data_IF_289981628676
#
_entry.id   IF_289981628676
#
_cell.length_a   1.000
_cell.length_b   1.000
_cell.length_c   1.000
_cell.angle_alpha   90.00
_cell.angle_beta   90.00
_cell.angle_gamma   90.00
#
_symmetry.space_group_name_H-M   'P 1'
#
loop_
_entity.id
_entity.type
_entity.pdbx_description
1 polymer ?
#
# COMPACT_ATOMS: atom_id res chain seq x y z
N UNK A 1 -5.44 43.80 -32.12
CA UNK A 1 -4.55 43.98 -30.86
C UNK A 1 -5.74 43.86 -29.58
N UNK A 2 -6.83 43.56 -29.60
CA UNK A 2 -7.67 42.93 -28.33
C UNK A 2 -7.13 41.54 -27.53
N UNK A 3 -7.01 40.29 -28.94
CA UNK A 3 -6.86 39.36 -28.51
C UNK A 3 -6.01 39.00 -27.21
N UNK A 4 -4.46 39.48 -28.26
CA UNK A 4 -3.27 39.45 -27.35
C UNK A 4 -3.02 39.90 -25.99
N UNK A 5 -3.79 40.78 -25.39
CA UNK A 5 -4.41 41.35 -24.30
C UNK A 5 -5.22 40.56 -24.04
N UNK A 6 -6.13 39.68 -23.82
CA UNK A 6 -7.17 39.26 -23.50
C UNK A 6 -6.34 37.58 -23.44
N UNK A 7 -5.30 37.13 -23.77
CA UNK A 7 -4.31 35.46 -23.70
C UNK A 7 -3.24 36.18 -22.80
N UNK A 8 -2.61 38.00 -22.68
CA UNK A 8 -1.58 37.79 -21.69
C UNK A 8 -2.80 38.06 -19.94
N UNK A 9 -3.69 38.61 -20.31
CA UNK A 9 -4.54 39.09 -18.93
C UNK A 9 -4.79 37.09 -18.54
N UNK A 10 -5.26 36.54 -18.88
CA UNK A 10 -5.12 34.92 -18.66
C UNK A 10 -4.11 34.54 -18.36
N UNK A 11 -2.73 34.73 -18.90
CA UNK A 11 -1.74 33.75 -18.56
C UNK A 11 -0.86 34.71 -17.27
N UNK A 12 -1.42 36.04 -16.86
CA UNK A 12 -1.47 36.75 -15.05
C UNK A 12 -2.03 35.84 -14.46
N UNK A 13 -3.30 35.89 -14.71
CA UNK A 13 -4.24 35.01 -14.03
C UNK A 13 -3.95 33.81 -13.48
N UNK A 14 -3.18 32.98 -14.62
CA UNK A 14 -2.72 31.57 -14.08
C UNK A 14 -1.44 31.69 -13.86
N UNK A 15 -1.18 32.40 -14.25
CA UNK A 15 0.55 32.66 -13.18
C UNK A 15 0.58 32.60 -11.85
N UNK A 16 -0.45 33.98 -11.38
CA UNK A 16 -1.09 34.06 -10.11
C UNK A 16 -1.48 32.75 -9.42
N UNK A 17 -2.92 32.11 -9.94
CA UNK A 17 -3.20 30.70 -9.11
C UNK A 17 -1.93 29.55 -9.12
N UNK A 18 -1.15 29.48 -10.32
CA UNK A 18 -0.26 28.57 -10.29
C UNK A 18 0.86 29.03 -9.02
N UNK A 19 1.12 30.53 -8.77
CA UNK A 19 2.11 31.05 -7.64
C UNK A 19 1.69 30.84 -6.14
N UNK A 20 0.18 30.73 -5.97
CA UNK A 20 -1.04 30.97 -5.10
C UNK A 20 -0.76 29.38 -4.50
N UNK A 21 -1.13 27.76 -5.09
CA UNK A 21 -0.92 27.13 -5.00
C UNK A 21 0.39 26.54 -4.13
N UNK A 22 1.13 26.81 -5.43
CA UNK A 22 2.81 26.65 -4.74
C UNK A 22 3.35 27.31 -3.54
N UNK A 23 3.01 28.16 -2.92
CA UNK A 23 3.51 29.02 -1.95
C UNK A 23 2.40 29.05 -0.47
N UNK A 24 1.28 27.90 -0.82
CA UNK A 24 0.56 27.84 0.25
C UNK A 24 -0.43 28.81 0.57
N UNK A 25 -0.98 29.71 0.01
CA UNK A 25 -1.32 31.18 0.25
C UNK A 25 -2.78 31.12 0.82
N UNK A 26 -3.67 32.20 1.10
CA UNK A 26 -5.09 32.21 0.92
C UNK A 26 -5.86 31.24 0.10
N UNK A 27 -5.94 31.79 -1.16
CA UNK A 27 -6.71 31.02 -2.22
C UNK A 27 -6.66 29.15 -2.39
N UNK A 28 -5.17 28.68 -2.27
CA UNK A 28 -4.94 27.40 -2.37
C UNK A 28 -6.08 27.04 -0.92
N UNK A 29 -5.76 27.46 -0.40
CA UNK A 29 -6.99 27.17 1.54
C UNK A 29 -8.25 27.51 1.10
N UNK A 30 -8.48 28.26 0.60
CA UNK A 30 -10.00 28.41 -0.02
C UNK A 30 -10.51 27.64 -0.69
N UNK A 31 -9.89 27.05 -1.82
CA UNK A 31 -10.06 26.32 -2.63
C UNK A 31 -10.09 24.80 -1.90
N UNK A 32 -9.16 24.59 -1.35
CA UNK A 32 -8.86 23.04 -0.81
C UNK A 32 -10.63 23.14 0.64
N UNK A 33 -10.14 24.41 1.32
CA UNK A 33 -12.01 24.18 2.04
C UNK A 33 -12.83 24.25 1.52
N UNK A 34 -13.41 24.41 0.19
CA UNK A 34 -14.65 24.47 -0.61
C UNK A 34 -14.62 23.14 -1.19
N UNK A 35 -13.80 22.55 -1.59
CA UNK A 35 -13.85 20.99 -2.37
C UNK A 35 -13.61 20.18 -0.93
N UNK A 36 -13.18 20.49 0.05
CA UNK A 36 -13.13 19.49 1.21
C UNK A 36 -14.82 19.83 1.95
N UNK A 37 -15.57 20.89 1.76
CA UNK A 37 -17.19 21.03 2.52
C UNK A 37 -17.77 20.25 1.68
N UNK A 38 -17.69 20.22 -0.07
CA UNK A 38 -18.48 19.28 -1.26
C UNK A 38 -17.72 18.50 -0.78
N UNK A 39 -16.82 17.93 -0.92
CA UNK A 39 -16.74 16.30 -0.52
C UNK A 39 -17.25 15.44 0.73
N UNK A 40 -16.92 16.34 1.31
CA UNK A 40 -17.66 15.50 2.61
C UNK A 40 -19.29 14.88 3.03
N UNK A 41 -19.95 15.56 2.66
CA UNK A 41 -21.55 15.23 2.28
C UNK A 41 -21.23 14.23 1.40
N UNK A 42 -20.76 14.29 0.24
CA UNK A 42 -20.85 13.18 -0.75
C UNK A 42 -19.82 11.72 -0.29
N UNK A 43 -18.76 12.16 1.10
CA UNK A 43 -18.20 10.86 2.08
C UNK A 43 -19.32 10.33 2.58
N UNK A 44 -19.76 10.90 3.46
CA UNK A 44 -21.03 10.93 4.03
C UNK A 44 -21.74 9.90 4.07
N UNK A 45 -22.56 10.42 2.33
CA UNK A 45 -23.91 9.45 2.08
C UNK A 45 -23.23 8.12 1.49
N UNK A 46 -22.14 8.19 0.48
CA UNK A 46 -21.39 7.07 0.26
C UNK A 46 -21.61 5.91 1.48
N UNK A 47 -20.74 6.35 2.55
CA UNK A 47 -20.33 5.63 3.70
C UNK A 47 -21.92 5.03 4.08
N UNK A 48 -22.87 6.32 4.03
CA UNK A 48 -23.94 5.79 4.51
C UNK A 48 -24.51 4.60 3.83
N UNK A 49 -24.35 4.69 2.22
CA UNK A 49 -25.19 3.94 1.19
C UNK A 49 -24.22 2.31 1.53
N UNK A 50 -23.09 2.72 1.60
CA UNK A 50 -22.28 1.17 1.65
C UNK A 50 -22.18 0.37 3.11
N UNK A 51 -22.93 1.18 4.11
CA UNK A 51 -23.57 0.76 5.21
C UNK A 51 -25.17 0.31 5.35
N UNK A 52 -25.89 0.31 4.78
CA UNK A 52 -27.11 -0.33 4.28
C UNK A 52 -27.10 -1.51 3.64
N UNK A 53 -25.83 -1.67 2.53
CA UNK A 53 -25.52 -2.39 1.80
C UNK A 53 -24.54 -3.96 2.43
N UNK A 54 -23.77 -3.11 3.36
CA UNK A 54 -23.08 -4.12 4.28
C UNK A 54 -23.83 -5.03 5.39
N UNK A 55 -23.89 -5.94 5.29
CA UNK A 55 -23.83 -6.72 6.06
C UNK A 55 -23.58 -6.78 7.92
N UNK A 56 -24.64 -6.27 9.08
CA UNK A 56 -23.42 -5.84 10.31
C UNK A 56 -22.27 -6.58 10.55
N UNK A 57 -21.20 -5.70 10.20
CA UNK A 57 -19.99 -5.97 10.77
C UNK A 57 -19.55 -5.96 12.58
N UNK A 58 -19.70 -7.39 13.27
CA UNK A 58 -19.08 -6.93 14.36
C UNK A 58 -17.67 -6.53 14.34
N UNK A 59 -17.34 -5.25 14.92
CA UNK A 59 -16.30 -4.55 15.11
C UNK A 59 -15.14 -5.68 15.57
N UNK A 60 -14.47 -6.68 14.91
CA UNK A 60 -13.65 -7.61 15.14
C UNK A 60 -12.32 -6.90 15.58
N UNK A 61 -11.94 -7.05 17.15
CA UNK A 61 -10.36 -6.18 17.23
C UNK A 61 -9.60 -7.40 16.62
N UNK A 62 -8.97 -6.96 15.42
CA UNK A 62 -8.36 -8.45 15.07
C UNK A 62 -7.34 -8.23 15.98
N UNK A 63 -6.54 -9.03 16.89
CA UNK A 63 -5.50 -9.80 17.01
C UNK A 63 -4.58 -9.90 16.43
N UNK A 64 -3.97 -8.79 15.53
CA UNK A 64 -2.69 -9.16 15.25
C UNK A 64 -1.79 -9.20 16.15
N UNK A 65 -0.70 -9.80 16.21
CA UNK A 65 0.21 -9.76 17.22
C UNK A 65 0.13 -9.30 18.49
N UNK A 66 -1.10 -10.00 19.80
CA UNK A 66 -1.18 -9.64 20.67
C UNK A 66 -1.55 -8.35 21.28
N UNK A 67 -1.17 -7.65 20.11
CA UNK A 67 -1.20 -5.83 20.61
C UNK A 67 -2.81 -5.19 19.92
N UNK A 68 -3.34 -4.42 20.25
CA UNK A 68 -5.02 -3.68 19.93
C UNK A 68 -4.02 -2.80 18.78
N UNK A 69 -3.95 -3.07 18.04
CA UNK A 69 -3.40 -2.74 16.61
C UNK A 69 -4.89 -1.09 15.95
N UNK A 70 -4.66 -0.21 15.83
CA UNK A 70 -5.31 0.57 15.50
C UNK A 70 -5.60 0.32 14.29
N UNK A 71 -6.78 0.64 13.41
CA UNK A 71 -7.26 -0.22 12.06
C UNK A 71 -7.46 1.22 11.29
N UNK A 72 -7.34 1.16 10.08
CA UNK A 72 -7.25 2.42 9.25
C UNK A 72 -8.40 2.26 8.26
N UNK A 73 -9.24 2.84 7.87
CA UNK A 73 -10.25 2.47 6.66
C UNK A 73 -9.67 3.21 5.32
N UNK A 74 -10.00 2.47 4.76
CA UNK A 74 -10.19 2.65 2.98
C UNK A 74 -10.94 3.44 2.41
N UNK A 75 -10.36 4.68 2.09
CA UNK A 75 -11.24 5.66 1.53
C UNK A 75 -11.69 5.87 -0.03
N UNK A 76 -10.51 4.96 -0.89
CA UNK A 76 -11.15 5.30 -2.60
C UNK A 76 -9.44 3.92 -2.82
N UNK A 77 -9.87 4.01 -3.86
CA UNK A 77 -8.78 2.77 -4.44
C UNK A 77 -8.37 3.38 -6.18
N UNK A 78 -7.37 3.52 -6.72
CA UNK A 78 -6.80 3.24 -7.72
C UNK A 78 -6.45 2.52 -8.62
N UNK A 79 -5.88 2.73 -9.63
CA UNK A 79 -5.02 1.19 -10.55
C UNK A 79 -3.56 0.70 -9.58
N UNK A 80 -2.59 1.92 -8.87
CA UNK A 80 -1.73 1.70 -8.16
C UNK A 80 -1.60 1.47 -6.64
N UNK A 81 -2.74 1.90 -6.08
CA UNK A 81 -2.91 2.37 -4.75
C UNK A 81 -4.08 2.55 -3.99
N UNK A 82 -3.95 2.72 -2.80
CA UNK A 82 -5.29 2.94 -1.80
C UNK A 82 -4.99 3.97 -0.95
N UNK A 83 -6.11 4.53 -0.82
CA UNK A 83 -6.26 5.53 -0.20
C UNK A 83 -6.88 5.17 1.27
N UNK A 84 -6.21 6.17 2.56
CA UNK A 84 -6.49 5.64 3.41
C UNK A 84 -6.41 6.78 4.81
N UNK A 85 -7.44 6.51 5.46
CA UNK A 85 -7.72 8.08 6.57
C UNK A 85 -6.65 7.55 7.62
N UNK A 86 -5.56 8.93 7.91
CA UNK A 86 -5.17 9.10 9.10
C UNK A 86 -4.03 8.16 8.95
N UNK A 87 -3.11 7.86 8.30
CA UNK A 87 -1.85 7.02 8.12
C UNK A 87 -0.74 7.86 9.31
N UNK A 88 0.05 7.94 10.48
CA UNK A 88 0.96 8.43 11.03
C UNK A 88 1.89 8.61 10.56
N UNK A 89 2.35 6.99 10.10
CA UNK A 89 3.79 6.76 10.04
C UNK A 89 3.87 5.69 8.58
N UNK A 90 4.90 5.81 8.29
CA UNK A 90 5.78 4.75 6.96
C UNK A 90 5.15 3.80 7.24
N UNK A 91 5.61 2.07 6.43
CA UNK A 91 5.02 0.90 7.13
C UNK A 91 4.37 -0.01 6.19
N UNK A 92 4.37 -1.34 5.92
CA UNK A 92 3.93 -1.99 5.43
C UNK A 92 2.20 -1.88 6.14
N UNK A 93 1.30 -2.37 4.75
CA UNK A 93 -0.31 -2.18 4.76
C UNK A 93 -0.48 -3.89 4.60
N UNK A 94 -1.36 -4.26 5.54
CA UNK A 94 -1.65 -5.58 5.94
C UNK A 94 -3.36 -6.10 6.32
N UNK A 95 -4.01 -6.39 5.22
CA UNK A 95 -5.21 -6.72 5.56
C UNK A 95 -5.46 -7.19 6.67
N UNK A 96 -6.50 -6.26 7.81
CA UNK A 96 -6.93 -6.41 9.17
C UNK A 96 -7.57 -8.05 9.13
N UNK A 97 -8.57 -8.44 8.40
CA UNK A 97 -9.17 -9.87 8.36
C UNK A 97 -7.81 -10.72 8.63
N UNK A 98 -7.54 -10.93 6.91
CA UNK A 98 -6.81 -12.11 6.90
C UNK A 98 -5.47 -12.06 6.96
N UNK A 99 -4.91 -11.14 7.08
CA UNK A 99 -3.18 -11.25 7.66
C UNK A 99 -2.03 -10.43 6.21
N UNK A 100 -3.07 -10.73 5.20
CA UNK A 100 -2.48 -10.57 3.43
C UNK A 100 -1.99 -9.53 3.71
N UNK A 101 -0.40 -9.49 3.15
CA UNK A 101 0.36 -8.32 2.51
C UNK A 101 -0.72 -7.57 1.62
N UNK A 102 -1.14 -6.22 1.73
CA UNK A 102 -2.19 -5.26 0.72
C UNK A 102 -0.96 -4.58 0.11
N UNK A 103 0.02 -3.89 0.75
CA UNK A 103 1.06 -2.50 0.08
C UNK A 103 2.08 -1.91 0.67
N UNK A 104 2.57 -0.95 0.39
CA UNK A 104 3.35 -0.29 1.46
C UNK A 104 3.03 1.31 1.60
N UNK A 105 3.36 2.03 2.76
CA UNK A 105 3.28 3.30 2.73
C UNK A 105 3.89 4.31 2.07
N UNK A 106 3.06 5.11 1.31
CA UNK A 106 3.83 5.41 0.35
C UNK A 106 4.14 7.15 0.84
N UNK A 107 2.67 8.10 1.70
CA UNK A 107 2.36 8.68 1.94
C UNK A 107 1.84 8.49 3.35
N UNK A 108 1.70 9.43 4.43
CA UNK A 108 1.25 9.67 5.23
C UNK A 108 0.79 10.85 5.61
N UNK A 109 -0.06 11.25 6.64
CA UNK A 109 -1.32 12.11 6.90
C UNK A 109 -2.59 11.72 7.15
N UNK A 110 -3.44 13.21 7.55
CA UNK A 110 -4.50 12.84 7.61
C UNK A 110 -5.10 11.80 6.25
N UNK A 111 -5.08 11.95 4.90
CA UNK A 111 -5.49 11.12 4.13
C UNK A 111 -3.81 10.60 3.39
N UNK A 112 -3.32 8.97 3.49
CA UNK A 112 -2.39 8.20 3.65
C UNK A 112 -2.64 7.72 2.21
N UNK A 113 -1.46 7.56 1.81
CA UNK A 113 -1.14 6.78 0.57
C UNK A 113 -0.10 5.33 0.81
N UNK A 114 -1.11 4.04 -0.11
CA UNK A 114 -0.15 2.82 0.31
C UNK A 114 -0.70 2.53 -1.33
N UNK A 115 0.94 2.57 -1.78
CA UNK A 115 1.12 1.55 -3.02
C UNK A 115 0.39 -0.03 -3.13
N UNK A 116 -0.13 -0.58 -3.78
CA UNK A 116 0.04 -2.01 -3.91
C UNK A 116 1.25 -2.92 -4.27
N UNK A 117 1.38 -3.66 -3.14
CA UNK A 117 2.63 -4.14 -3.33
C UNK A 117 2.82 -5.15 -5.08
N UNK A 118 2.10 -5.74 -5.43
CA UNK A 118 2.06 -6.27 -6.87
C UNK A 118 2.46 -4.70 -7.91
N UNK A 119 1.89 -3.56 -7.65
CA UNK A 119 2.99 -2.63 -8.56
C UNK A 119 4.39 -1.94 -7.94
N UNK A 120 4.52 -2.52 -7.60
CA UNK A 120 5.68 -2.47 -6.44
C UNK A 120 6.75 -3.53 -7.27
N UNK A 121 8.21 -3.07 -7.01
CA UNK A 121 9.50 -3.93 -7.35
C UNK A 121 10.34 -3.94 -5.65
N UNK A 122 10.60 -4.81 -5.86
CA UNK A 122 11.07 -5.27 -4.19
C UNK A 122 11.96 -6.98 -4.49
N UNK A 123 12.46 -7.15 -3.37
CA UNK A 123 13.53 -8.86 -3.22
C UNK A 123 12.58 -9.59 -2.48
N UNK A 124 12.15 -10.59 -3.02
CA UNK A 124 11.64 -11.33 -2.75
C UNK A 124 12.35 -12.58 -2.51
N UNK A 125 11.67 -13.78 -1.01
CA UNK A 125 12.07 -14.93 -0.85
C UNK A 125 11.91 -16.18 -1.20
N UNK A 126 12.48 -17.18 -2.11
CA UNK A 126 11.72 -18.49 -2.50
C UNK A 126 12.17 -19.40 -1.73
N UNK A 127 10.94 -19.81 -0.80
CA UNK A 127 10.79 -21.18 0.36
C UNK A 127 10.99 -22.20 -0.53
N UNK A 128 12.09 -23.23 -0.83
CA UNK A 128 11.49 -24.19 -1.47
C UNK A 128 10.75 -25.26 -0.64
N UNK A 129 9.78 -25.98 -1.20
CA UNK A 129 8.98 -27.00 -0.92
C UNK A 129 9.65 -28.47 -0.51
N UNK A 130 10.55 -28.74 -1.50
CA UNK A 130 11.41 -29.36 -1.64
C UNK A 130 12.39 -30.04 -0.85
N UNK A 131 12.68 -30.58 0.39
CA UNK A 131 13.01 -30.97 1.49
C UNK A 131 14.46 -32.05 0.99
N UNK A 132 14.42 -32.65 -0.10
CA UNK A 132 14.88 -33.64 -0.36
C UNK A 132 16.22 -33.21 -0.14
N UNK A 133 17.62 -32.69 0.31
CA UNK A 133 18.40 -32.39 0.82
C UNK A 133 18.22 -32.46 2.11
N UNK A 134 18.71 -33.39 2.44
CA UNK A 134 18.51 -33.29 4.33
C UNK A 134 18.23 -33.03 5.27
N UNK A 135 16.62 -32.24 4.49
CA UNK A 135 16.04 -31.57 6.07
C UNK A 135 16.06 -30.45 5.74
N UNK A 136 17.67 -29.47 5.48
CA UNK A 136 17.50 -28.04 5.04
C UNK A 136 16.41 -27.55 4.51
N UNK A 137 15.54 -26.75 4.73
CA UNK A 137 14.64 -25.75 3.37
C UNK A 137 15.77 -25.03 2.58
N UNK A 138 15.64 -25.09 1.52
CA UNK A 138 16.40 -24.27 1.04
C UNK A 138 16.02 -22.95 0.47
N UNK A 139 16.53 -21.82 0.61
CA UNK A 139 15.57 -20.39 0.19
C UNK A 139 16.46 -19.73 -0.70
N UNK A 140 16.09 -19.23 -1.60
CA UNK A 140 16.56 -18.17 -2.48
C UNK A 140 16.09 -16.84 -2.91
N UNK A 141 16.82 -15.81 -2.64
CA UNK A 141 16.82 -14.60 -2.99
C UNK A 141 16.38 -14.36 -4.54
N UNK A 142 15.20 -13.51 -5.19
CA UNK A 142 14.97 -13.32 -5.97
C UNK A 142 14.39 -12.12 -6.19
N UNK A 143 13.94 -11.38 -7.40
CA UNK A 143 13.92 -10.40 -7.79
C UNK A 143 12.42 -9.90 -8.30
N UNK A 144 11.35 -9.29 -7.90
CA UNK A 144 9.87 -9.54 -8.47
C UNK A 144 9.88 -8.42 -8.89
N UNK A 145 9.55 -7.93 -10.43
CA UNK A 145 9.07 -7.15 -11.07
C UNK A 145 8.04 -7.64 -12.28
N UNK A 146 6.76 -6.68 -11.76
CA UNK A 146 6.30 -6.62 -13.13
C UNK A 146 5.56 -8.12 -13.45
N UNK A 147 5.19 -8.71 -12.31
CA UNK A 147 4.81 -10.17 -11.70
C UNK A 147 5.42 -10.92 -12.38
N UNK A 148 6.83 -10.81 -12.44
CA UNK A 148 7.37 -11.86 -12.29
C UNK A 148 8.49 -12.07 -11.55
N UNK A 149 9.41 -12.82 -11.61
CA UNK A 149 10.73 -13.00 -10.21
C UNK A 149 12.09 -13.37 -11.14
N UNK A 150 13.09 -12.49 -10.98
CA UNK A 150 14.00 -12.67 -11.45
C UNK A 150 14.88 -13.75 -10.84
N UNK A 151 15.32 -14.56 -10.59
CA UNK A 151 16.35 -15.35 -10.12
C UNK A 151 17.81 -14.98 -10.77
N UNK A 152 18.94 -14.87 -9.90
CA UNK A 152 19.93 -14.79 -10.26
C UNK A 152 20.73 -15.42 -10.56
N UNK A 153 21.05 -17.02 -10.24
CA UNK A 153 21.09 -18.29 -10.81
C UNK A 153 20.29 -18.94 -11.22
N UNK A 154 19.82 -19.06 -12.92
CA UNK A 154 19.17 -19.46 -13.77
C UNK A 154 19.26 -21.27 -13.57
N UNK A 155 20.36 -22.12 -12.98
CA UNK A 155 20.85 -23.06 -13.04
C UNK A 155 19.77 -23.74 -11.79
N UNK A 156 19.33 -23.32 -10.71
CA UNK A 156 18.50 -23.59 -9.49
C UNK A 156 17.36 -24.18 -9.76
N UNK A 157 17.11 -25.01 -10.40
CA UNK A 157 15.65 -25.47 -10.41
C UNK A 157 14.92 -25.32 -8.94
N UNK A 158 14.12 -24.26 -8.65
CA UNK A 158 13.26 -24.38 -6.86
C UNK A 158 11.96 -24.39 -7.46
N UNK A 159 11.29 -24.87 -6.89
CA UNK A 159 9.27 -24.53 -6.58
C UNK A 159 9.17 -24.72 -5.22
N UNK A 160 8.35 -23.57 -4.98
CA UNK A 160 7.99 -23.36 -3.33
C UNK A 160 6.95 -21.73 -3.03
N UNK A 161 7.05 -21.62 -2.34
CA UNK A 161 6.68 -20.36 -1.78
C UNK A 161 7.63 -19.15 -1.94
N UNK A 162 6.68 -18.00 -2.34
CA UNK A 162 7.57 -16.44 -2.45
C UNK A 162 6.58 -15.99 -1.42
N UNK A 163 7.83 -15.34 -0.98
CA UNK A 163 7.55 -14.03 0.14
C UNK A 163 8.43 -12.95 0.01
N UNK A 164 7.69 -12.12 0.58
CA UNK A 164 8.61 -10.82 0.71
C UNK A 164 10.18 -10.95 1.10
N UNK A 165 10.84 -10.49 0.78
CA UNK A 165 12.50 -10.91 1.28
C UNK A 165 12.91 -10.74 2.97
N UNK A 166 13.62 -12.09 3.21
CA UNK A 166 13.66 -12.21 4.86
C UNK A 166 14.89 -10.92 4.77
N UNK A 167 15.07 -9.90 3.93
CA UNK A 167 16.07 -8.99 4.14
C UNK A 167 15.29 -7.62 4.07
N UNK A 168 14.37 -7.79 3.91
CA UNK A 168 13.84 -6.25 3.98
C UNK A 168 12.59 -6.22 5.36
N UNK A 169 12.18 -5.08 5.79
CA UNK A 169 11.56 -4.79 6.84
C UNK A 169 10.54 -5.61 7.00
N UNK A 170 9.72 -6.39 7.98
CA UNK A 170 8.86 -7.78 8.20
C UNK A 170 8.84 -8.54 7.03
N UNK A 171 9.60 -8.64 6.42
CA UNK A 171 9.99 -10.22 5.66
C UNK A 171 9.82 -11.32 6.50
N UNK A 172 11.19 -11.70 6.95
CA UNK A 172 10.81 -12.78 7.92
C UNK A 172 9.63 -12.82 8.99
N UNK A 173 8.72 -11.90 9.44
CA UNK A 173 7.68 -11.69 10.13
C UNK A 173 6.86 -12.12 8.87
N UNK A 174 6.68 -11.52 8.02
CA UNK A 174 5.65 -12.24 7.37
C UNK A 174 5.53 -13.70 6.59
N UNK A 175 6.66 -14.00 6.87
CA UNK A 175 7.28 -15.30 6.25
C UNK A 175 7.05 -16.28 7.46
N UNK A 176 7.14 -16.02 8.74
CA UNK A 176 7.29 -16.82 9.94
C UNK A 176 5.37 -17.18 10.35
N UNK A 177 4.96 -16.09 10.05
CA UNK A 177 3.23 -16.16 9.50
C UNK A 177 2.63 -16.86 8.78
N UNK A 178 3.71 -17.05 7.37
CA UNK A 178 2.79 -17.95 6.11
C UNK A 178 2.32 -16.83 5.46
N UNK A 179 2.77 -15.97 5.88
CA UNK A 179 1.70 -14.88 4.78
C UNK A 179 2.46 -14.73 3.26
N UNK A 180 2.31 -15.62 2.61
CA UNK A 180 2.85 -15.81 1.39
C UNK A 180 2.22 -14.68 -0.03
N UNK A 181 2.93 -14.25 -0.92
CA UNK A 181 2.82 -13.29 -2.00
C UNK A 181 2.30 -13.95 -3.21
N UNK A 182 2.34 -15.43 -2.93
CA UNK A 182 2.19 -16.47 -4.74
C UNK A 182 3.23 -17.47 -4.07
N UNK A 183 2.96 -18.80 -5.36
CA UNK A 183 3.99 -20.15 -5.58
C UNK A 183 4.46 -19.73 -6.98
N UNK A 184 6.09 -20.03 -6.65
CA UNK A 184 6.75 -20.26 -8.01
C UNK A 184 6.97 -21.54 -8.12
N UNK A 185 6.80 -21.65 -9.61
CA UNK A 185 6.96 -23.59 -9.88
C UNK A 185 7.22 -23.06 -11.44
N UNK A 186 8.47 -24.47 -11.57
CA UNK A 186 9.07 -24.35 -13.29
C UNK A 186 9.15 -23.30 -13.92
N UNK A 187 9.76 -21.79 -13.30
CA UNK A 187 9.97 -20.99 -13.90
C UNK A 187 9.20 -19.80 -13.94
N UNK A 188 8.06 -20.05 -13.23
CA UNK A 188 6.94 -19.54 -13.69
C UNK A 188 6.11 -18.47 -12.12
N UNK A 189 6.26 -17.54 -11.91
CA UNK A 189 5.87 -16.77 -10.84
C UNK A 189 3.80 -17.05 -10.96
N UNK A 190 2.94 -17.87 -9.73
CA UNK A 190 1.93 -18.15 -10.01
C UNK A 190 1.32 -16.94 -8.55
N UNK A 191 1.43 -15.51 -9.06
CA UNK A 191 1.14 -15.01 -8.08
C UNK A 191 -0.16 -14.75 -7.29
N UNK A 192 -0.54 -14.79 -5.99
CA UNK A 192 -1.90 -14.25 -5.19
C UNK A 192 -2.15 -13.28 -4.70
N UNK A 193 -2.34 -12.21 -5.39
CA UNK A 193 -3.22 -10.82 -5.40
C UNK A 193 -4.85 -10.81 -4.04
N UNK A 194 -4.58 -10.38 -2.94
CA UNK A 194 -5.56 -10.30 -2.03
C UNK A 194 -6.60 -9.16 -2.64
N UNK A 195 -7.43 -9.67 -2.14
CA UNK A 195 -8.81 -8.48 -2.65
C UNK A 195 -8.70 -7.32 -1.68
N UNK A 196 -8.77 -6.12 -1.86
CA UNK A 196 -8.73 -5.01 -1.04
C UNK A 196 -9.91 -5.11 -0.05
N UNK A 197 -9.55 -4.85 1.60
CA UNK A 197 -10.28 -5.30 2.01
C UNK A 197 -10.90 -3.63 2.85
N UNK A 198 -11.77 -3.37 3.41
CA UNK A 198 -12.14 -2.00 4.01
C UNK A 198 -11.09 -1.13 4.74
N UNK A 199 -11.03 -2.23 5.82
CA UNK A 199 -9.71 -1.73 6.65
C UNK A 199 -8.68 -2.98 6.88
N UNK A 200 -7.57 -1.52 6.94
CA UNK A 200 -6.29 -2.05 6.87
C UNK A 200 -5.48 -1.95 8.31
N UNK A 201 -4.65 -2.92 8.69
CA UNK A 201 -3.65 -2.55 10.06
C UNK A 201 -2.13 -1.89 9.05
N UNK A 202 -1.58 -1.00 9.60
CA UNK A 202 -0.43 -0.30 9.28
C UNK A 202 0.79 -0.94 10.46
N UNK A 203 1.49 -1.70 9.90
CA UNK A 203 3.05 -2.50 10.60
C UNK A 203 3.71 -1.12 10.50
N UNK A 204 4.53 -0.16 11.18
CA UNK A 204 4.75 0.72 11.47
C UNK A 204 6.50 0.52 11.24
N UNK A 205 7.46 1.16 10.23
CA UNK A 205 8.34 0.48 9.82
C UNK A 205 9.59 0.70 11.40
N UNK A 206 10.03 -0.32 11.56
CA UNK A 206 10.99 0.07 12.30
C UNK A 206 11.95 0.93 12.07
N UNK A 207 12.52 2.19 13.31
CA UNK A 207 13.65 2.92 12.99
C UNK A 207 14.89 2.36 13.41
N UNK A 208 15.59 1.62 12.93
CA UNK A 208 17.01 0.87 13.54
C UNK A 208 16.99 2.68 14.41
N UNK A 209 17.47 2.90 15.42
CA UNK A 209 17.37 4.07 16.11
C UNK A 209 16.52 4.82 16.88
N UNK A 210 16.44 4.55 17.90
CA UNK A 210 15.79 5.76 19.48
C UNK A 210 16.85 5.43 19.86
N UNK A 211 18.37 6.24 19.50
CA UNK A 211 19.41 6.84 20.04
C UNK A 211 18.77 7.70 21.08
N UNK A 212 19.30 7.86 22.19
CA UNK A 212 18.88 8.13 23.45
C UNK A 212 20.60 8.20 23.70
#
# INVERSE_FOLDING_TARGET
MRVNSLALVFLLLLLIVFTDIFTDNLLSKSIHTLTYISASPIYVAKKNLEQIFEKEYTIVNVKLFDDIATTSEVLSVDSKGIYVKNIKKKGIAIDAINGNLVGFVRKTGNVGYISKWWEEEFPVTIESTDTSIKGQKISIVGYYNKYRIEVPDPTVVISGKVYMSEYMPYGRLLKDFGIAIGEYENGVFKITIPKIPKYIIILEEYEPNGGN
#
